data_IF_393006899070
#
_entry.id   IF_393006899070
#
_cell.length_a   1.000
_cell.length_b   1.000
_cell.length_c   1.000
_cell.angle_alpha   90.00
_cell.angle_beta   90.00
_cell.angle_gamma   90.00
#
_symmetry.space_group_name_H-M   'P 1'
#
loop_
_entity.id
_entity.type
_entity.pdbx_description
1 polymer ?
#
# COMPACT_ATOMS: atom_id res chain seq x y z
N UNK A 1 17.58 20.70 -12.84
CA UNK A 1 15.75 20.37 -12.74
C UNK A 1 15.89 18.95 -11.82
N UNK A 2 15.06 19.08 -10.69
CA UNK A 2 15.41 17.63 -10.26
C UNK A 2 14.39 16.69 -11.09
N UNK A 3 15.13 14.92 -11.53
CA UNK A 3 14.34 14.34 -12.41
C UNK A 3 13.07 14.50 -12.05
N UNK A 4 11.68 14.07 -12.67
CA UNK A 4 10.47 13.79 -12.89
C UNK A 4 10.79 12.06 -12.56
N UNK A 5 10.41 11.27 -11.32
CA UNK A 5 10.06 10.24 -10.96
C UNK A 5 8.67 9.96 -11.23
N UNK A 6 8.37 8.19 -11.68
CA UNK A 6 6.85 7.49 -11.47
C UNK A 6 6.77 7.31 -10.17
N UNK A 7 6.46 7.02 -9.07
CA UNK A 7 5.99 6.95 -7.70
C UNK A 7 4.67 5.96 -7.53
N UNK A 8 5.03 4.29 -7.69
CA UNK A 8 3.71 3.85 -6.94
C UNK A 8 3.26 3.99 -5.78
N UNK A 9 2.17 3.95 -5.58
CA UNK A 9 1.85 4.49 -3.93
C UNK A 9 0.98 3.45 -3.42
N UNK A 10 1.36 2.67 -2.32
CA UNK A 10 -0.06 1.61 -1.69
C UNK A 10 -1.35 1.84 -1.44
N UNK A 11 -2.17 1.50 -0.55
CA UNK A 11 -3.61 2.24 -0.69
C UNK A 11 -3.48 2.04 1.45
N UNK A 12 -3.57 0.87 1.62
CA UNK A 12 -4.03 0.23 3.15
C UNK A 12 -2.48 0.19 3.69
N UNK A 13 -2.67 0.97 4.67
CA UNK A 13 -1.56 1.09 6.04
C UNK A 13 -0.57 1.98 5.25
N UNK A 14 -0.46 2.48 3.55
CA UNK A 14 0.54 3.70 3.48
C UNK A 14 -0.60 4.69 3.26
N UNK A 15 -1.27 4.84 2.84
CA UNK A 15 -2.36 6.31 2.53
C UNK A 15 -3.15 6.55 4.04
N UNK A 16 -3.74 5.37 4.21
CA UNK A 16 -4.86 4.93 4.87
C UNK A 16 -4.44 4.20 5.72
N UNK A 17 -5.02 4.28 7.21
CA UNK A 17 -5.03 3.44 8.27
C UNK A 17 -5.65 1.82 8.17
N UNK A 18 -5.45 0.89 7.63
CA UNK A 18 -6.79 -0.16 7.52
C UNK A 18 -6.26 -1.48 8.56
N UNK A 19 -5.22 -1.24 9.13
CA UNK A 19 -5.39 -2.67 9.63
C UNK A 19 -5.93 -2.70 11.13
N UNK A 20 -6.27 -1.73 12.19
CA UNK A 20 -6.98 -1.45 13.46
C UNK A 20 -9.04 -1.96 12.96
N UNK A 21 -9.15 -0.85 11.66
CA UNK A 21 -10.60 -1.34 11.38
C UNK A 21 -10.35 -2.77 11.33
N UNK A 22 -9.76 -3.69 10.42
CA UNK A 22 -9.72 -4.99 10.28
C UNK A 22 -9.35 -6.20 11.34
N UNK A 23 -9.02 -5.27 12.02
CA UNK A 23 -8.71 -6.15 13.76
C UNK A 23 -10.12 -6.40 14.27
N UNK A 24 -9.93 -5.37 14.76
CA UNK A 24 -11.67 -4.77 15.16
C UNK A 24 -12.77 -5.70 14.43
N UNK A 25 -13.19 -5.60 12.83
CA UNK A 25 -14.06 -6.50 12.75
C UNK A 25 -13.86 -7.48 12.80
N UNK A 26 -12.30 -8.09 12.75
CA UNK A 26 -11.82 -9.85 13.18
C UNK A 26 -12.44 -10.12 14.28
N UNK A 27 -11.65 -9.19 15.51
CA UNK A 27 -12.82 -9.55 16.60
C UNK A 27 -14.34 -9.58 16.82
N UNK A 28 -15.09 -8.75 16.39
CA UNK A 28 -16.21 -8.54 16.27
C UNK A 28 -17.02 -9.93 15.41
N UNK A 29 -16.30 -10.02 14.60
CA UNK A 29 -17.13 -11.65 13.42
C UNK A 29 -16.33 -12.91 14.40
N UNK A 30 -15.17 -13.24 14.22
CA UNK A 30 -14.86 -14.28 15.16
C UNK A 30 -14.53 -14.07 16.71
N UNK A 31 -14.60 -13.38 17.62
CA UNK A 31 -14.55 -13.44 18.78
C UNK A 31 -13.31 -13.79 19.00
N UNK A 32 -11.75 -13.13 18.43
CA UNK A 32 -10.93 -13.45 18.46
C UNK A 32 -9.94 -12.10 18.54
N UNK A 33 -8.86 -12.03 19.09
CA UNK A 33 -8.14 -11.17 19.44
C UNK A 33 -6.59 -11.39 18.48
N UNK A 34 -6.43 -10.58 17.50
CA UNK A 34 -4.96 -10.75 17.12
C UNK A 34 -3.95 -9.70 16.98
N UNK A 35 -3.00 -9.65 17.51
CA UNK A 35 -2.36 -8.61 17.80
C UNK A 35 -1.72 -7.75 16.76
N UNK A 36 -1.15 -6.72 16.56
CA UNK A 36 -0.66 -5.74 15.55
C UNK A 36 0.55 -6.34 14.85
N UNK A 37 1.36 -7.07 15.89
CA UNK A 37 2.49 -7.56 15.04
C UNK A 37 2.22 -8.81 14.59
N UNK A 38 1.38 -9.49 14.70
CA UNK A 38 0.89 -10.91 14.09
C UNK A 38 -0.04 -10.63 13.22
N UNK A 39 -0.62 -9.80 12.73
CA UNK A 39 -1.45 -9.05 11.67
C UNK A 39 -1.39 -9.07 10.27
N UNK A 40 -0.08 -9.66 9.96
CA UNK A 40 0.45 -9.78 8.68
C UNK A 40 -0.32 -10.47 7.48
N UNK A 41 -0.45 -10.78 6.56
CA UNK A 41 -1.40 -11.43 6.00
C UNK A 41 -1.65 -13.07 5.77
N UNK A 42 -0.25 -13.59 6.41
CA UNK A 42 -0.65 -14.76 7.02
C UNK A 42 -1.61 -15.32 8.07
N UNK A 43 -2.55 -14.41 8.57
CA UNK A 43 -3.26 -14.61 9.64
C UNK A 43 -4.54 -15.58 8.89
N UNK A 44 -4.42 -16.40 7.85
CA UNK A 44 -4.90 -17.62 7.25
C UNK A 44 -4.59 -18.85 7.83
N UNK A 45 -3.15 -18.27 8.37
CA UNK A 45 -1.87 -19.50 8.30
C UNK A 45 -1.89 -19.86 10.05
N UNK A 46 -2.62 -18.48 10.86
CA UNK A 46 -2.57 -18.29 12.63
C UNK A 46 -3.81 -19.02 12.95
N UNK A 47 -4.68 -19.14 12.52
CA UNK A 47 -6.31 -19.72 12.13
C UNK A 47 -6.82 -20.84 12.08
N UNK A 48 -5.86 -22.13 12.10
CA UNK A 48 -6.22 -23.26 10.99
C UNK A 48 -7.62 -23.69 11.77
N UNK A 49 -7.74 -23.35 12.75
CA UNK A 49 -9.55 -23.87 13.21
C UNK A 49 -10.29 -22.96 12.53
N UNK A 50 -10.54 -22.03 11.90
CA UNK A 50 -10.80 -20.82 11.12
C UNK A 50 -10.94 -21.80 9.78
N UNK A 51 -12.52 -22.10 9.18
CA UNK A 51 -12.38 -22.93 7.94
C UNK A 51 -12.35 -21.39 6.74
N UNK A 52 -11.65 -21.90 5.75
CA UNK A 52 -10.88 -20.79 4.86
C UNK A 52 -12.46 -20.17 4.09
N UNK A 53 -12.95 -21.17 4.17
CA UNK A 53 -14.27 -20.62 3.13
C UNK A 53 -15.24 -19.54 4.49
N UNK A 54 -15.14 -19.60 5.40
CA UNK A 54 -15.75 -18.65 6.68
C UNK A 54 -14.83 -17.04 6.28
N UNK A 55 -13.41 -17.54 6.30
CA UNK A 55 -12.49 -15.87 6.37
C UNK A 55 -12.66 -15.56 5.03
N UNK A 56 -12.69 -16.07 4.12
CA UNK A 56 -13.04 -15.61 2.82
C UNK A 56 -14.65 -14.75 2.65
N UNK A 57 -15.60 -14.87 3.50
CA UNK A 57 -16.80 -14.78 3.28
C UNK A 57 -16.98 -13.76 4.43
N UNK A 58 -15.87 -13.31 5.30
CA UNK A 58 -15.52 -11.92 6.63
C UNK A 58 -14.90 -11.21 5.48
N UNK A 59 -13.52 -11.75 4.64
CA UNK A 59 -13.44 -10.49 3.87
C UNK A 59 -14.56 -10.07 2.48
N UNK A 60 -15.10 -10.79 2.16
CA UNK A 60 -16.19 -10.24 0.79
C UNK A 60 -17.45 -9.34 1.61
N UNK A 61 -17.58 -10.34 3.32
CA UNK A 61 -18.42 -8.82 3.87
C UNK A 61 -18.04 -7.33 3.97
N UNK A 62 -16.56 -7.30 4.27
CA UNK A 62 -16.14 -6.18 4.77
C UNK A 62 -15.99 -5.07 3.55
N UNK A 63 -15.39 -6.05 2.28
CA UNK A 63 -15.17 -5.27 1.12
C UNK A 63 -16.41 -5.26 0.36
N UNK A 64 -17.55 -5.82 0.53
CA UNK A 64 -19.51 -5.33 -0.33
C UNK A 64 -19.66 -4.15 0.73
N UNK A 65 -18.80 -3.72 1.94
CA UNK A 65 -19.72 -2.48 2.70
C UNK A 65 -18.84 -1.70 1.84
N UNK A 66 -19.27 -0.22 2.88
CA UNK A 66 -18.68 1.00 2.65
C UNK A 66 -16.98 0.85 3.66
N UNK A 67 -16.46 -0.29 3.92
CA UNK A 67 -15.53 -0.02 5.43
C UNK A 67 -14.41 -0.26 4.40
N UNK A 68 -14.14 -0.64 2.96
CA UNK A 68 -13.02 -0.11 2.15
C UNK A 68 -12.84 1.79 2.11
N UNK A 69 -14.08 2.47 1.67
CA UNK A 69 -14.11 3.49 1.74
C UNK A 69 -14.00 4.57 2.82
N UNK A 70 -14.31 3.84 3.98
CA UNK A 70 -14.35 5.34 4.91
C UNK A 70 -13.15 4.95 6.23
N UNK A 71 -11.99 4.15 5.72
CA UNK A 71 -11.05 4.19 6.20
C UNK A 71 -10.08 5.73 6.66
N UNK A 72 -9.49 6.14 7.63
CA UNK A 72 -9.28 6.81 8.10
C UNK A 72 -7.93 6.90 6.90
N UNK A 73 -7.72 8.71 6.68
CA UNK A 73 -6.63 8.87 5.60
C UNK A 73 -5.83 9.24 6.62
N UNK A 74 -4.13 9.16 6.70
CA UNK A 74 -3.34 9.86 7.34
C UNK A 74 -3.12 11.30 6.57
N UNK A 75 -3.43 12.40 7.89
CA UNK A 75 -3.31 13.57 7.17
C UNK A 75 -1.73 13.96 6.70
N UNK A 76 -0.57 13.43 7.13
CA UNK A 76 0.67 13.54 6.63
C UNK A 76 1.39 13.05 5.20
N UNK A 77 0.16 11.83 4.90
CA UNK A 77 0.50 11.39 3.31
C UNK A 77 -0.21 12.49 2.84
N UNK A 78 -1.79 12.77 2.49
CA UNK A 78 -2.27 13.74 1.84
C UNK A 78 -1.34 14.96 1.46
N UNK A 79 -0.63 15.46 2.19
CA UNK A 79 -0.02 16.54 2.33
C UNK A 79 1.86 16.44 1.59
N UNK A 80 2.16 15.35 1.96
CA UNK A 80 3.24 14.32 0.71
C UNK A 80 2.86 14.31 -0.63
N UNK A 81 1.45 13.52 -0.64
CA UNK A 81 0.97 13.56 -2.29
C UNK A 81 1.02 14.69 -2.52
N UNK A 82 0.51 15.86 -2.05
CA UNK A 82 0.45 17.32 -2.76
C UNK A 82 1.78 17.61 -3.19
N UNK A 83 2.95 17.60 -2.56
CA UNK A 83 3.89 17.71 -2.68
C UNK A 83 4.95 17.03 -3.45
N UNK A 84 4.96 16.03 -3.60
CA UNK A 84 5.48 14.82 -4.55
C UNK A 84 4.63 15.05 -6.01
N UNK A 85 3.18 15.28 -6.49
CA UNK A 85 2.89 15.84 -7.43
C UNK A 85 3.31 17.32 -7.86
N UNK A 86 3.37 18.69 -6.82
CA UNK A 86 3.90 19.46 -7.10
C UNK A 86 5.12 19.68 -7.53
N UNK A 87 5.87 18.89 -7.11
CA UNK A 87 7.60 18.60 -7.67
C UNK A 87 7.73 18.16 -8.53
N UNK A 88 6.70 17.81 -9.61
CA UNK A 88 6.24 17.08 -10.98
C UNK A 88 6.31 15.91 -11.14
N UNK A 89 6.15 15.15 -10.06
CA UNK A 89 6.37 13.47 -10.14
C UNK A 89 5.07 12.91 -10.24
N UNK A 90 5.41 11.73 -11.22
CA UNK A 90 3.67 11.14 -11.67
C UNK A 90 3.67 9.91 -10.86
N UNK A 91 2.31 10.16 -10.07
CA UNK A 91 1.56 9.41 -9.18
C UNK A 91 0.52 8.49 -9.75
N UNK A 92 1.24 7.01 -9.19
CA UNK A 92 0.08 5.76 -9.45
C UNK A 92 -0.24 5.19 -7.96
N UNK A 93 -1.43 5.24 -7.85
CA UNK A 93 -1.73 4.14 -6.95
C UNK A 93 -1.73 2.80 -7.36
N UNK A 94 -1.18 1.48 -6.47
CA UNK A 94 -0.78 0.71 -6.95
C UNK A 94 -0.99 -0.21 -5.60
N UNK A 95 -2.31 -0.67 -5.75
CA UNK A 95 -2.86 -1.39 -4.25
C UNK A 95 -3.23 -3.26 -4.68
N UNK A 96 -3.08 -3.70 -3.56
CA UNK A 96 -3.87 -5.35 -3.83
C UNK A 96 -5.38 -4.91 -3.16
N UNK A 97 -5.84 -4.21 -3.23
CA UNK A 97 -7.62 -4.36 -3.56
C UNK A 97 -7.91 -5.03 -4.95
N UNK A 98 -9.13 -5.66 -4.58
CA UNK A 98 -9.31 -6.08 -5.88
C UNK A 98 -10.12 -4.90 -7.17
N UNK A 99 -10.24 -5.36 -8.37
CA UNK A 99 -10.88 -4.02 -9.16
C UNK A 99 -12.33 -4.01 -9.20
N UNK A 100 -12.77 -4.36 -8.52
CA UNK A 100 -14.21 -4.77 -7.86
C UNK A 100 -14.29 -3.29 -6.99
N UNK A 101 -13.37 -3.25 -6.24
CA UNK A 101 -13.40 -1.99 -5.19
C UNK A 101 -12.51 -0.93 -5.66
N UNK A 102 -12.54 -0.55 -7.02
CA UNK A 102 -11.92 0.51 -7.66
C UNK A 102 -12.74 1.85 -7.30
N UNK A 103 -14.05 1.83 -7.37
CA UNK A 103 -14.74 3.08 -6.90
C UNK A 103 -14.75 3.30 -5.34
N UNK A 104 -14.73 2.33 -4.33
CA UNK A 104 -14.40 2.68 -2.64
C UNK A 104 -13.35 3.63 -2.75
N UNK A 105 -11.64 2.63 -3.50
CA UNK A 105 -10.50 3.60 -3.66
C UNK A 105 -10.85 4.68 -3.94
N UNK A 106 -11.25 5.64 -5.14
CA UNK A 106 -12.03 6.43 -6.09
C UNK A 106 -12.28 7.47 -4.45
N UNK A 107 -13.43 6.91 -4.62
CA UNK A 107 -14.06 7.81 -3.25
C UNK A 107 -13.61 8.08 -2.00
N UNK A 108 -12.49 7.33 -1.09
CA UNK A 108 -12.02 7.43 -0.41
C UNK A 108 -10.69 8.59 -0.97
N UNK A 109 -9.69 8.39 -1.95
CA UNK A 109 -9.19 9.84 -2.25
C UNK A 109 -9.79 10.80 -2.68
N UNK A 110 -10.80 11.01 -3.48
CA UNK A 110 -11.93 12.06 -3.87
C UNK A 110 -11.89 13.00 -2.18
N UNK A 111 -12.77 12.01 -0.73
CA UNK A 111 -12.94 12.86 0.48
C UNK A 111 -11.43 13.54 0.67
N UNK A 112 -10.13 12.92 0.64
CA UNK A 112 -8.99 13.65 0.85
C UNK A 112 -8.74 14.37 0.02
N UNK A 113 -9.22 14.66 -1.51
CA UNK A 113 -8.20 15.89 -1.91
C UNK A 113 -7.47 15.35 -2.87
N UNK A 114 -7.16 14.26 -3.13
CA UNK A 114 -6.28 13.93 -3.73
C UNK A 114 -6.17 12.67 -4.64
N UNK A 115 -7.54 12.18 -5.31
CA UNK A 115 -7.94 11.71 -6.49
C UNK A 115 -7.13 12.13 -7.93
N UNK A 116 -7.25 13.63 -8.00
CA UNK A 116 -6.99 14.26 -9.13
C UNK A 116 -5.34 14.03 -9.51
N UNK A 117 -4.73 14.03 -8.48
CA UNK A 117 -3.39 14.19 -8.35
C UNK A 117 -2.62 12.64 -8.92
N UNK A 118 -2.98 11.34 -9.06
CA UNK A 118 -2.84 10.48 -9.44
C UNK A 118 -3.13 10.24 -11.05
N UNK A 119 -2.22 9.74 -11.70
CA UNK A 119 -2.27 9.24 -13.56
C UNK A 119 -3.34 7.78 -13.52
N UNK A 120 -3.47 7.21 -12.92
CA UNK A 120 -4.06 6.04 -12.37
C UNK A 120 -4.81 5.02 -11.46
N UNK A 121 -5.39 4.26 -10.99
CA UNK A 121 -5.84 3.68 -10.07
C UNK A 121 -5.26 2.24 -10.46
N UNK A 122 -4.50 1.55 -9.94
CA UNK A 122 -3.60 0.39 -10.82
C UNK A 122 -4.54 -0.61 -9.51
N UNK A 123 -5.60 -1.42 -9.54
CA UNK A 123 -6.21 -2.43 -8.79
C UNK A 123 -5.85 -4.23 -9.23
N UNK A 124 -5.41 -5.00 -8.22
CA UNK A 124 -5.39 -6.47 -9.02
C UNK A 124 -6.74 -6.86 -9.46
N UNK A 125 -6.51 -7.65 -10.31
CA UNK A 125 -7.62 -8.90 -10.70
C UNK A 125 -7.50 -9.74 -9.45
N UNK A 126 -7.12 -11.62 -10.24
CA UNK A 126 -7.18 -12.20 -9.45
C UNK A 126 -6.04 -12.67 -8.63
N UNK A 127 -4.63 -12.50 -9.56
CA UNK A 127 -3.35 -12.86 -8.88
C UNK A 127 -3.16 -11.90 -7.37
N UNK A 128 -1.87 -12.84 -7.01
CA UNK A 128 -1.58 -11.93 -5.75
C UNK A 128 -0.86 -10.88 -5.46
N UNK A 129 -0.76 -10.21 -4.80
CA UNK A 129 -0.35 -9.23 -4.41
C UNK A 129 1.39 -9.07 -4.86
N UNK A 130 1.86 -10.01 -4.49
CA UNK A 130 3.44 -10.58 -4.65
C UNK A 130 3.74 -10.89 -6.30
N UNK A 131 2.84 -11.23 -7.01
CA UNK A 131 3.22 -11.54 -9.04
C UNK A 131 2.58 -10.13 -9.18
N UNK A 132 1.14 -9.39 -8.92
CA UNK A 132 0.64 -8.41 -9.97
C UNK A 132 1.46 -7.32 -9.69
N UNK A 133 1.87 -6.95 -8.27
CA UNK A 133 2.76 -5.55 -7.81
C UNK A 133 4.24 -5.03 -8.91
N UNK A 134 4.92 -6.49 -9.07
CA UNK A 134 5.72 -5.96 -9.56
C UNK A 134 5.80 -6.09 -11.49
N UNK A 135 4.75 -6.80 -11.68
CA UNK A 135 4.37 -6.18 -12.89
C UNK A 135 4.01 -5.65 -13.43
N UNK A 136 3.49 -4.56 -12.49
CA UNK A 136 2.79 -3.72 -12.28
C UNK A 136 3.61 -2.38 -12.41
N UNK A 137 4.61 -2.70 -11.81
CA UNK A 137 6.03 -1.58 -11.27
C UNK A 137 6.85 -1.91 -12.42
N UNK A 138 6.84 -2.83 -13.08
CA UNK A 138 7.81 -2.73 -14.84
C UNK A 138 6.78 -2.39 -15.56
N UNK A 139 5.98 -2.63 -15.78
CA UNK A 139 5.13 -2.21 -16.73
C UNK A 139 4.78 -0.73 -17.07
N UNK A 140 4.71 -0.18 -15.99
CA UNK A 140 4.57 1.49 -15.53
C UNK A 140 5.33 2.32 -16.07
N UNK A 141 6.94 1.34 -15.77
CA UNK A 141 7.89 1.91 -15.60
C UNK A 141 8.04 2.52 -14.27
N UNK A 142 7.69 2.09 -13.36
CA UNK A 142 7.77 2.92 -11.77
C UNK A 142 9.47 2.98 -11.30
N UNK A 143 9.50 3.76 -11.01
CA UNK A 143 11.37 4.66 -10.52
C UNK A 143 11.15 4.06 -9.16
N UNK A 144 10.05 4.28 -8.07
CA UNK A 144 9.98 3.95 -6.44
C UNK A 144 8.52 2.84 -6.66
N UNK A 145 8.37 2.15 -5.35
CA UNK A 145 6.90 2.04 -4.80
C UNK A 145 7.45 2.12 -3.54
N UNK A 146 6.13 2.63 -2.75
CA UNK A 146 5.92 3.12 -1.26
C UNK A 146 4.63 1.92 -0.85
N UNK A 147 5.38 1.29 0.31
CA UNK A 147 4.84 -0.23 0.38
C UNK A 147 4.89 -0.27 2.01
N UNK A 148 3.70 -0.92 2.40
CA UNK A 148 4.24 -1.20 4.06
C UNK A 148 4.29 -3.01 4.26
N UNK A 149 3.75 -4.17 3.06
CA UNK A 149 3.85 -5.23 3.07
C UNK A 149 5.56 -5.74 3.03
N UNK A 150 6.41 -6.03 3.55
CA UNK A 150 7.04 -6.75 2.95
C UNK A 150 7.66 -7.67 1.98
N UNK A 151 6.81 -8.65 2.01
CA UNK A 151 6.78 -9.86 0.84
C UNK A 151 6.21 -9.25 -0.25
N UNK A 152 5.64 -8.40 -0.60
CA UNK A 152 5.63 -7.12 -1.61
C UNK A 152 6.51 -6.93 -1.81
N UNK A 153 7.15 -6.38 -1.00
CA UNK A 153 8.36 -4.92 -1.19
C UNK A 153 9.56 -5.97 -1.56
N UNK A 154 9.61 -7.05 -1.29
CA UNK A 154 10.71 -8.33 -1.75
C UNK A 154 10.90 -8.89 -2.74
N UNK A 155 9.44 -8.89 -3.10
CA UNK A 155 8.63 -9.46 -4.53
C UNK A 155 9.04 -8.10 -5.20
N UNK A 156 8.79 -6.89 -5.12
CA UNK A 156 8.95 -5.79 -5.58
C UNK A 156 10.78 -5.45 -6.36
N UNK A 157 11.55 -5.69 -5.53
CA UNK A 157 12.64 -5.31 -5.26
C UNK A 157 13.52 -6.40 -6.47
N UNK A 158 12.80 -7.61 -6.92
CA UNK A 158 13.69 -8.42 -8.00
C UNK A 158 13.52 -8.13 -9.42
N UNK A 159 12.85 -6.91 -9.43
CA UNK A 159 12.57 -5.82 -10.80
C UNK A 159 13.07 -4.07 -10.76
N UNK A 160 13.87 -3.64 -11.19
CA UNK A 160 14.71 -2.82 -10.95
C UNK A 160 13.35 -1.32 -10.54
N UNK A 161 13.03 -1.53 -9.68
CA UNK A 161 12.19 -0.63 -8.85
C UNK A 161 12.85 -0.66 -7.41
N UNK A 162 13.02 0.75 -7.06
CA UNK A 162 13.18 0.84 -5.82
C UNK A 162 12.01 0.78 -4.91
N UNK A 163 12.11 0.05 -3.27
CA UNK A 163 10.85 -0.29 -2.73
C UNK A 163 10.88 0.95 -1.74
N UNK A 164 10.60 1.72 -0.80
CA UNK A 164 10.38 2.55 0.41
C UNK A 164 9.18 2.01 1.17
N UNK A 165 9.97 1.01 2.27
CA UNK A 165 8.93 0.35 2.92
C UNK A 165 9.06 0.99 3.71
N UNK A 166 6.88 0.98 4.16
CA UNK A 166 6.79 2.21 5.55
C UNK A 166 6.96 0.93 7.32
N UNK A 167 8.01 1.73 7.91
CA UNK A 167 7.66 1.02 8.87
C UNK A 167 6.63 0.25 9.76
N UNK A 168 6.34 -0.41 9.72
CA UNK A 168 4.65 -0.80 10.59
C UNK A 168 5.67 -1.86 11.52
N UNK A 169 4.86 -2.53 12.48
CA UNK A 169 4.88 -3.44 13.71
C UNK A 169 5.16 -5.19 12.83
N UNK A 170 4.42 -5.17 12.00
CA UNK A 170 4.30 -5.96 11.02
C UNK A 170 5.13 -6.78 10.24
N UNK A 171 6.01 -6.15 9.45
CA UNK A 171 7.04 -6.03 8.63
C UNK A 171 8.56 -6.10 9.01
N UNK A 172 8.80 -6.21 10.01
CA UNK A 172 9.90 -6.30 10.68
C UNK A 172 11.01 -7.26 10.38
N UNK A 173 12.77 -6.87 10.27
CA UNK A 173 13.29 -8.44 9.39
C UNK A 173 14.35 -7.37 8.71
N UNK A 174 15.35 -7.97 8.27
CA UNK A 174 16.24 -7.70 7.13
C UNK A 174 15.77 -7.25 6.01
N UNK A 175 16.49 -6.52 5.95
CA UNK A 175 16.08 -5.79 4.18
C UNK A 175 16.71 -6.20 3.04
N UNK A 176 16.37 -6.94 2.48
CA UNK A 176 17.60 -7.49 0.76
C UNK A 176 17.85 -5.54 0.07
N UNK A 177 18.49 -5.56 -0.66
CA UNK A 177 18.94 -4.66 -1.64
C UNK A 177 17.99 -3.81 -1.91
N UNK A 178 17.72 -2.95 -2.63
CA UNK A 178 16.76 -2.19 -3.24
C UNK A 178 15.29 -1.57 -2.30
N UNK A 179 15.72 -2.37 -1.34
CA UNK A 179 14.21 -1.64 0.13
C UNK A 179 14.72 -0.62 0.90
N UNK A 180 14.25 0.27 0.92
CA UNK A 180 14.77 1.33 2.10
C UNK A 180 13.56 1.21 2.91
N UNK A 181 13.68 1.16 4.28
CA UNK A 181 12.28 1.49 5.51
C UNK A 181 12.79 2.89 5.76
N UNK A 182 11.64 3.60 5.75
CA UNK A 182 11.22 4.42 5.87
C UNK A 182 9.98 5.05 7.11
N UNK A 183 10.29 5.26 8.21
CA UNK A 183 9.67 5.53 9.26
C UNK A 183 8.06 6.54 9.00
N UNK A 184 8.15 7.76 8.40
CA UNK A 184 7.47 8.60 7.86
C UNK A 184 7.18 9.16 6.31
N UNK A 185 5.97 10.10 6.12
CA UNK A 185 6.07 10.36 4.88
C UNK A 185 7.07 11.51 4.87
N UNK A 186 7.83 12.19 5.97
CA UNK A 186 8.60 13.01 5.79
C UNK A 186 9.61 12.69 5.05
N UNK A 187 10.25 11.21 5.86
CA UNK A 187 11.05 10.37 5.57
C UNK A 187 11.17 10.07 3.95
N UNK A 188 10.02 9.45 3.57
CA UNK A 188 9.56 9.24 2.37
C UNK A 188 9.58 10.62 1.08
N UNK A 189 9.59 11.94 1.40
CA UNK A 189 9.72 12.90 0.50
C UNK A 189 11.05 13.01 0.39
N UNK A 190 12.00 12.90 1.94
CA UNK A 190 13.52 12.93 1.42
C UNK A 190 14.56 12.07 0.57
N UNK A 191 13.40 10.55 0.75
CA UNK A 191 14.21 9.60 0.17
C UNK A 191 13.93 9.89 -1.76
N UNK A 192 12.70 10.35 -2.10
CA UNK A 192 12.27 10.89 -3.70
C UNK A 192 12.75 11.70 -3.70
N UNK A 193 13.38 12.80 -2.90
CA UNK A 193 14.73 13.43 -3.38
C UNK A 193 15.55 13.35 -3.69
N UNK A 194 16.05 12.46 -2.69
CA UNK A 194 17.51 11.89 -2.96
C UNK A 194 17.79 11.12 -4.56
N UNK A 195 16.68 10.39 -4.25
CA UNK A 195 16.53 9.38 -5.90
C UNK A 195 16.24 10.73 -7.04
N UNK A 196 15.50 11.36 -7.39
CA UNK A 196 15.07 12.41 -8.40
C UNK A 196 16.80 12.89 -8.52
N UNK A 197 17.57 13.50 -7.46
CA UNK A 197 19.21 13.74 -7.71
C UNK A 197 19.76 13.33 -8.38
N UNK A 198 19.67 11.97 -8.11
CA UNK A 198 21.14 11.14 -8.61
C UNK A 198 20.79 10.54 -10.16
N UNK A 199 19.02 10.63 -10.56
CA UNK A 199 19.15 10.39 -12.04
C UNK A 199 19.40 12.34 -12.77
N UNK A 200 19.52 13.09 -11.90
CA UNK A 200 19.61 14.57 -12.82
C UNK A 200 21.34 14.64 -13.16
N UNK A 201 22.14 13.67 -12.56
CA UNK A 201 23.51 13.87 -12.65
C UNK A 201 24.18 12.79 -13.44
#
# INVERSE_FOLDING_TARGET
MSSTLRIGVDVDDVLVESLPGYLEAFRTYFGREVKVEDAAWEIFHRFPSIPSTKMWGFFAELETSDFLATRPIYADAVNAVRSLASGGHRLFVVTGRLASHREHTHRLLQRAGIAHLFEDLVHRSEEMAVEYKPRVARERGLDCLIEDELHVAVAVARVPVSVLLVDRPWNQGDLPQGITRVMDWDHILRQVSAFAARRSG
#
